data_IF_747015473881
#
_entry.id   IF_747015473881
#
_cell.length_a   1.000
_cell.length_b   1.000
_cell.length_c   1.000
_cell.angle_alpha   90.00
_cell.angle_beta   90.00
_cell.angle_gamma   90.00
#
_symmetry.space_group_name_H-M   'P 1'
#
loop_
_entity.id
_entity.type
_entity.pdbx_description
1 polymer ?
#
# COMPACT_ATOMS: atom_id res chain seq x y z
N UNK A 1 0.89 -9.86 1.17
CA UNK A 1 1.16 -9.43 1.49
C UNK A 1 1.09 -8.40 2.85
N UNK A 2 1.64 -8.42 3.75
CA UNK A 2 1.28 -6.99 5.30
C UNK A 2 2.52 -6.53 5.75
N UNK A 3 2.56 -5.22 5.61
CA UNK A 3 3.44 -4.55 5.83
C UNK A 3 3.16 -3.70 6.96
N UNK A 4 3.81 -3.84 8.34
CA UNK A 4 3.69 -3.08 9.50
C UNK A 4 4.68 -1.85 9.96
N UNK A 5 3.76 -0.76 9.99
CA UNK A 5 4.71 0.30 9.82
C UNK A 5 4.18 1.03 11.42
N UNK A 6 4.92 1.63 12.46
CA UNK A 6 4.90 1.44 13.79
C UNK A 6 3.36 1.12 13.78
N UNK A 7 2.11 1.38 14.70
CA UNK A 7 1.05 1.45 14.51
C UNK A 7 0.17 0.66 13.35
N UNK A 8 0.37 1.55 12.34
CA UNK A 8 0.09 1.24 11.09
C UNK A 8 0.44 0.07 10.30
N UNK A 9 -1.36 -0.63 9.65
CA UNK A 9 -1.17 -2.06 9.21
C UNK A 9 -1.50 -1.76 7.58
N UNK A 10 -0.99 -2.21 6.62
CA UNK A 10 -1.12 -2.19 5.29
C UNK A 10 -0.86 -3.45 4.70
N UNK A 11 -2.36 -3.97 4.24
CA UNK A 11 -2.67 -5.48 3.66
C UNK A 11 -2.15 -4.88 2.17
N UNK A 12 -1.78 -6.12 1.76
CA UNK A 12 -1.84 -5.91 -0.13
C UNK A 12 -1.92 -7.25 -0.51
N UNK A 13 -3.38 -7.41 -1.77
CA UNK A 13 -3.57 -8.75 -1.12
C UNK A 13 -4.37 -8.33 -3.36
N UNK A 14 -4.25 -9.70 -4.28
CA UNK A 14 -4.77 -9.54 -5.31
C UNK A 14 -5.90 -9.97 -4.98
N UNK A 15 -6.94 -8.95 -6.04
CA UNK A 15 -9.06 -9.86 -5.76
C UNK A 15 -8.61 -8.94 -7.27
N UNK A 16 -9.62 -10.18 -7.95
CA UNK A 16 -9.74 -9.82 -10.05
C UNK A 16 -9.12 -9.78 -10.49
N UNK A 17 -7.81 -10.22 -10.54
CA UNK A 17 -6.42 -9.55 -11.17
C UNK A 17 -6.40 -7.79 -10.82
N UNK A 18 -6.72 -7.57 -9.72
CA UNK A 18 -6.11 -6.17 -9.31
C UNK A 18 -5.30 -6.31 -7.53
N UNK A 19 -4.35 -5.38 -7.56
CA UNK A 19 -3.65 -5.55 -6.29
C UNK A 19 -4.92 -4.05 -5.37
N UNK A 20 -5.06 -4.91 -4.65
CA UNK A 20 -6.23 -4.28 -3.45
C UNK A 20 -5.05 -4.32 -2.37
N UNK A 21 -6.12 -2.67 -1.37
CA UNK A 21 -4.93 -2.41 -0.63
C UNK A 21 -6.00 -2.17 1.25
N UNK A 22 -5.82 -2.66 1.88
CA UNK A 22 -6.24 -2.06 3.39
C UNK A 22 -5.11 -1.26 4.04
N UNK A 23 -5.90 -0.34 4.97
CA UNK A 23 -4.90 0.14 5.68
C UNK A 23 -5.60 0.09 7.09
N UNK A 24 -5.54 -0.36 8.13
CA UNK A 24 -5.39 -1.09 9.52
C UNK A 24 -6.98 -1.51 9.38
N UNK A 25 -7.54 -2.49 8.33
CA UNK A 25 -8.03 -3.46 8.11
C UNK A 25 -9.37 -2.56 6.90
N UNK A 26 -9.03 -1.12 6.88
CA UNK A 26 -10.38 -0.64 5.93
C UNK A 26 -9.91 -0.94 4.58
N UNK A 27 -10.58 -1.20 3.53
CA UNK A 27 -10.03 -1.20 1.95
C UNK A 27 -10.32 0.07 1.72
N UNK A 28 -9.01 0.74 0.94
CA UNK A 28 -9.40 2.02 0.25
C UNK A 28 -9.41 1.78 -1.06
N UNK A 29 -10.30 1.89 -1.74
CA UNK A 29 -10.71 1.87 -3.20
C UNK A 29 -9.85 2.79 -3.22
N UNK A 30 -9.32 1.76 -5.34
CA UNK A 30 -8.12 2.28 -6.26
C UNK A 30 -8.39 3.44 -6.40
N UNK A 31 -9.80 4.44 -6.50
CA UNK A 31 -10.06 5.29 -7.38
C UNK A 31 -9.64 6.76 -6.03
N UNK A 32 -9.37 6.33 -4.79
CA UNK A 32 -9.02 7.01 -4.01
C UNK A 32 -7.37 7.26 -3.77
N UNK A 33 -6.87 6.24 -4.25
CA UNK A 33 -5.15 6.69 -4.35
C UNK A 33 -4.76 7.56 -5.18
N UNK A 34 -3.81 8.62 -4.67
CA UNK A 34 -2.38 7.85 -3.82
C UNK A 34 -3.54 8.53 -2.57
N UNK A 35 -3.34 6.98 -1.53
CA UNK A 35 -3.95 7.67 -0.06
C UNK A 35 -2.54 7.98 0.85
N UNK A 36 -3.03 8.94 1.32
CA UNK A 36 -1.69 9.73 1.91
C UNK A 36 -2.39 9.63 4.34
N UNK A 37 -1.58 8.84 4.64
CA UNK A 37 -2.24 8.61 5.88
C UNK A 37 -1.67 9.72 6.63
N UNK A 38 -2.52 10.44 7.40
CA UNK A 38 -2.82 11.47 8.66
C UNK A 38 -1.56 11.65 9.13
N UNK A 39 -1.00 10.62 9.85
CA UNK A 39 -0.02 10.29 10.64
C UNK A 39 1.23 9.83 9.88
N UNK A 40 2.24 10.67 9.83
CA UNK A 40 3.39 10.28 9.60
C UNK A 40 3.61 9.57 8.36
N UNK A 41 3.28 11.15 7.36
CA UNK A 41 3.78 11.26 6.03
C UNK A 41 3.63 9.96 4.91
N UNK A 42 2.86 8.36 5.45
CA UNK A 42 2.72 7.40 4.97
C UNK A 42 2.12 7.79 3.72
N UNK A 43 2.64 7.04 2.39
CA UNK A 43 1.72 7.56 1.12
C UNK A 43 1.90 6.12 0.26
N UNK A 44 1.06 5.95 -0.01
CA UNK A 44 0.41 4.82 -0.68
C UNK A 44 -0.50 4.32 -2.02
N UNK A 45 0.28 4.33 -3.60
CA UNK A 45 0.10 4.88 -4.51
C UNK A 45 0.12 3.76 -5.67
N UNK A 46 -0.69 4.38 -6.99
CA UNK A 46 -0.58 3.25 -8.08
C UNK A 46 1.24 3.69 -8.70
N UNK A 47 1.54 2.84 -9.43
CA UNK A 47 2.53 2.97 -9.92
C UNK A 47 2.96 1.50 -11.03
N UNK A 48 2.39 1.94 -12.55
CA UNK A 48 2.08 0.83 -13.55
C UNK A 48 1.11 -0.32 -12.89
N UNK A 49 1.19 -0.96 -13.27
CA UNK A 49 0.27 -2.48 -12.46
C UNK A 49 0.60 -2.73 -11.42
N UNK A 50 1.75 -2.04 -10.39
CA UNK A 50 1.72 -1.92 -9.11
C UNK A 50 0.93 -1.05 -8.25
N UNK A 51 2.01 -1.28 -7.12
CA UNK A 51 1.56 -0.41 -5.63
C UNK A 51 2.73 0.32 -5.07
N UNK A 52 2.84 0.84 -4.95
CA UNK A 52 3.98 1.75 -4.32
C UNK A 52 3.49 1.75 -2.54
N UNK A 53 4.13 1.89 -1.59
CA UNK A 53 4.16 2.32 -0.37
C UNK A 53 5.14 2.81 -0.09
N UNK A 54 5.37 4.53 0.40
CA UNK A 54 6.72 4.99 1.03
C UNK A 54 6.38 5.39 2.38
N UNK A 55 7.44 5.19 3.20
CA UNK A 55 7.31 5.46 4.64
C UNK A 55 8.71 6.50 5.32
N UNK A 56 9.63 7.26 4.49
CA UNK A 56 10.90 7.26 5.08
C UNK A 56 11.34 7.72 6.29
N UNK A 57 9.77 8.73 6.94
CA UNK A 57 9.93 8.63 8.09
C UNK A 57 10.21 7.70 9.38
N UNK A 58 9.96 6.46 8.95
CA UNK A 58 10.04 5.08 9.28
C UNK A 58 11.45 4.49 9.03
N UNK A 59 12.08 5.09 8.18
CA UNK A 59 13.10 3.97 7.70
C UNK A 59 13.11 3.23 6.08
N UNK A 60 11.18 3.30 5.91
CA UNK A 60 11.31 2.40 4.72
C UNK A 60 11.13 3.61 3.50
N UNK A 61 12.31 3.68 2.26
CA UNK A 61 12.12 4.50 1.57
C UNK A 61 10.82 3.73 0.61
N UNK A 62 10.89 2.39 0.07
CA UNK A 62 9.75 2.48 -0.86
C UNK A 62 9.73 0.93 -0.36
N UNK A 63 8.36 0.46 -0.67
CA UNK A 63 8.18 -0.96 -0.62
C UNK A 63 7.49 -0.78 -2.21
N UNK A 64 7.40 -1.69 -3.28
CA UNK A 64 6.98 -2.05 -4.41
C UNK A 64 6.50 -3.27 -4.49
N UNK A 65 4.69 -3.32 -4.65
CA UNK A 65 4.85 -5.05 -5.30
C UNK A 65 3.85 -4.63 -6.67
N UNK A 66 4.89 -5.28 -7.49
CA UNK A 66 4.38 -5.58 -8.86
C UNK A 66 3.30 -6.56 -8.83
N UNK A 67 1.85 -6.58 -9.71
CA UNK A 67 0.50 -7.41 -9.63
C UNK A 67 0.90 -8.91 -9.89
N UNK A 68 2.43 -8.93 -10.99
CA UNK A 68 2.50 -10.24 -11.24
C UNK A 68 3.42 -10.85 -10.26
N UNK A 69 3.99 -10.79 -9.51
CA UNK A 69 4.36 -11.26 -7.77
C UNK A 69 3.16 -11.56 -7.15
N UNK A 70 1.99 -11.29 -7.17
CA UNK A 70 0.97 -11.90 -6.74
C UNK A 70 0.01 -13.17 -7.26
N UNK A 71 0.99 -13.79 -8.41
CA UNK A 71 0.42 -15.20 -9.20
C UNK A 71 0.96 -16.84 -8.36
#
# INVERSE_FOLDING_TARGET
YNVKIADIDVDLYSKDNVIMVKVNGVEIPIGNLPYQHPTDKIQIRRRDQGIVLHAPSHGLQEVFLDQKELK
#
